data_IF_996128611798
#
_entry.id   IF_996128611798
#
_cell.length_a   1.000
_cell.length_b   1.000
_cell.length_c   1.000
_cell.angle_alpha   90.00
_cell.angle_beta   90.00
_cell.angle_gamma   90.00
#
_symmetry.space_group_name_H-M   'P 1'
#
loop_
_entity.id
_entity.type
_entity.pdbx_description
1 polymer ?
#
# COMPACT_ATOMS: atom_id res chain seq x y z
N UNK A 1 -35.11 17.51 -37.73
CA UNK A 1 -36.29 16.73 -37.27
C UNK A 1 -35.16 15.90 -36.13
N UNK A 2 -35.38 16.40 -34.60
CA UNK A 2 -35.01 15.63 -33.71
C UNK A 2 -34.15 16.93 -32.17
N UNK A 3 -35.64 17.51 -32.14
CA UNK A 3 -35.85 18.53 -31.04
C UNK A 3 -36.21 17.84 -29.48
N UNK A 4 -35.74 16.87 -28.71
CA UNK A 4 -35.74 16.32 -27.71
C UNK A 4 -35.34 16.33 -26.77
N UNK A 5 -33.82 16.51 -26.57
CA UNK A 5 -32.73 15.95 -25.67
C UNK A 5 -32.38 17.22 -24.60
N UNK A 6 -32.73 18.31 -24.59
CA UNK A 6 -32.04 19.16 -23.50
C UNK A 6 -33.07 19.56 -22.83
N UNK A 7 -34.25 18.75 -22.65
CA UNK A 7 -34.92 19.12 -21.32
C UNK A 7 -34.56 18.08 -20.26
N UNK A 8 -33.90 16.99 -20.38
CA UNK A 8 -33.64 16.14 -19.45
C UNK A 8 -32.37 16.36 -18.22
N UNK A 9 -31.69 17.03 -18.06
CA UNK A 9 -30.61 16.68 -17.72
C UNK A 9 -30.65 18.12 -16.68
N UNK A 10 -31.71 18.65 -16.49
CA UNK A 10 -32.14 19.64 -15.74
C UNK A 10 -33.00 19.40 -14.56
N UNK A 11 -33.58 18.10 -14.52
CA UNK A 11 -34.21 17.95 -13.33
C UNK A 11 -33.49 16.72 -12.62
N UNK A 12 -32.28 16.36 -12.57
CA UNK A 12 -31.91 15.78 -12.05
C UNK A 12 -31.16 16.15 -11.21
N UNK A 13 -30.86 17.64 -11.21
CA UNK A 13 -29.86 18.56 -9.92
C UNK A 13 -30.90 19.13 -8.96
N UNK A 14 -32.08 18.39 -8.84
CA UNK A 14 -32.95 18.89 -7.62
C UNK A 14 -33.36 17.88 -6.81
N UNK A 15 -33.18 16.60 -6.83
CA UNK A 15 -33.09 15.19 -5.60
C UNK A 15 -32.50 14.95 -4.97
N UNK A 16 -31.44 15.83 -3.74
CA UNK A 16 -30.88 15.74 -3.01
C UNK A 16 -30.72 16.71 -2.25
N UNK A 17 -32.04 17.77 -1.75
CA UNK A 17 -32.61 18.31 -0.63
C UNK A 17 -33.51 17.55 0.02
N UNK A 18 -32.90 16.81 0.28
CA UNK A 18 -34.10 15.37 1.28
C UNK A 18 -33.44 15.64 2.75
N UNK A 19 -34.66 16.67 3.46
CA UNK A 19 -35.27 16.07 4.57
C UNK A 19 -33.52 16.17 6.06
N UNK A 20 -33.18 17.61 5.99
CA UNK A 20 -32.83 17.77 7.89
C UNK A 20 -33.66 18.91 7.91
N UNK A 21 -35.06 18.60 7.75
CA UNK A 21 -35.88 19.68 8.88
C UNK A 21 -35.17 19.28 10.60
N UNK A 22 -34.62 19.69 10.55
CA UNK A 22 -33.82 20.46 11.91
C UNK A 22 -34.08 21.82 12.09
N UNK A 23 -35.55 21.71 12.83
CA UNK A 23 -36.35 22.18 13.63
C UNK A 23 -35.80 23.03 14.64
N UNK A 24 -34.58 23.44 14.25
CA UNK A 24 -33.99 24.15 15.53
C UNK A 24 -34.37 25.38 15.80
N UNK A 25 -35.28 25.84 16.40
CA UNK A 25 -35.27 27.54 17.35
C UNK A 25 -34.33 28.02 16.99
N UNK A 26 -34.95 29.30 16.03
CA UNK A 26 -33.49 29.98 15.57
C UNK A 26 -34.18 31.33 16.01
N UNK A 27 -33.79 31.64 17.30
CA UNK A 27 -33.74 32.89 17.56
C UNK A 27 -32.83 33.32 17.65
N UNK A 28 -31.87 33.31 18.10
CA UNK A 28 -30.36 33.78 18.62
C UNK A 28 -29.24 34.17 17.54
N UNK A 29 -29.25 33.64 16.54
CA UNK A 29 -28.09 34.41 15.56
C UNK A 29 -28.37 35.58 14.76
N UNK A 30 -27.21 36.74 15.23
CA UNK A 30 -26.92 37.65 14.75
C UNK A 30 -26.91 37.99 13.23
N UNK A 31 -25.96 37.26 12.66
CA UNK A 31 -26.01 37.39 11.60
C UNK A 31 -27.70 37.25 10.03
N UNK A 32 -28.40 36.09 10.90
CA UNK A 32 -29.31 35.31 10.61
C UNK A 32 -30.04 36.69 10.26
N UNK A 33 -30.71 37.17 11.45
CA UNK A 33 -31.61 38.33 11.58
C UNK A 33 -31.03 39.85 10.95
N UNK A 34 -29.92 39.72 10.25
CA UNK A 34 -29.45 40.60 9.45
C UNK A 34 -29.73 40.33 8.01
N UNK A 35 -29.52 39.00 7.48
CA UNK A 35 -29.74 38.47 6.44
C UNK A 35 -31.54 38.26 6.24
N UNK A 36 -32.27 38.41 7.11
CA UNK A 36 -33.60 37.92 6.86
C UNK A 36 -34.37 39.29 6.72
N UNK A 37 -34.05 40.72 7.46
CA UNK A 37 -34.39 41.81 6.82
C UNK A 37 -34.15 42.45 5.97
N UNK A 38 -34.77 42.09 4.80
CA UNK A 38 -34.62 43.10 3.38
C UNK A 38 -33.80 44.46 3.25
N UNK A 39 -32.84 44.31 3.24
CA UNK A 39 -31.67 45.55 3.82
C UNK A 39 -30.43 45.10 2.93
N UNK A 40 -29.80 46.13 2.17
CA UNK A 40 -28.86 45.66 1.32
C UNK A 40 -27.59 45.77 1.98
N UNK A 41 -26.78 44.80 1.14
CA UNK A 41 -25.28 44.44 2.12
C UNK A 41 -24.47 45.34 2.42
N UNK A 42 -24.72 46.57 2.68
CA UNK A 42 -24.35 48.12 3.15
C UNK A 42 -25.12 48.05 4.13
N UNK A 43 -25.78 47.89 4.87
CA UNK A 43 -26.13 47.48 6.25
C UNK A 43 -25.12 46.72 7.56
N UNK A 44 -24.71 45.46 6.87
CA UNK A 44 -23.98 45.00 7.34
C UNK A 44 -22.45 45.66 7.37
N UNK A 45 -21.68 46.19 5.92
CA UNK A 45 -21.09 47.69 6.27
C UNK A 45 -20.60 48.52 6.79
N UNK A 46 -22.00 48.56 6.71
CA UNK A 46 -22.34 50.40 8.03
C UNK A 46 -22.74 49.73 9.80
N UNK A 47 -22.49 48.54 10.20
CA UNK A 47 -22.69 48.35 11.01
C UNK A 47 -21.35 47.51 11.86
N UNK A 48 -20.41 47.45 10.63
CA UNK A 48 -19.01 47.53 10.67
C UNK A 48 -18.48 48.36 10.77
N UNK A 49 -18.51 49.42 10.13
CA UNK A 49 -17.85 50.65 9.93
C UNK A 49 -18.82 51.43 11.45
N UNK A 50 -19.69 51.47 11.79
CA UNK A 50 -20.22 52.00 12.91
C UNK A 50 -19.59 51.50 14.32
N UNK A 51 -19.30 49.79 14.17
CA UNK A 51 -18.17 49.88 15.42
C UNK A 51 -17.11 49.88 15.26
N UNK A 52 -16.61 50.54 13.89
CA UNK A 52 -15.32 50.88 13.71
C UNK A 52 -14.91 52.14 14.49
N UNK A 53 -16.00 53.03 14.39
CA UNK A 53 -16.29 54.23 14.92
C UNK A 53 -16.16 53.78 17.03
N UNK A 54 -17.27 53.08 17.19
CA UNK A 54 -17.31 52.98 18.41
C UNK A 54 -15.98 52.30 19.25
N UNK A 55 -15.20 51.52 18.63
CA UNK A 55 -14.10 50.86 19.43
C UNK A 55 -12.65 51.69 18.71
N UNK A 56 -13.01 52.57 17.75
CA UNK A 56 -11.74 53.97 17.54
C UNK A 56 -11.83 54.61 18.95
N UNK A 57 -12.61 54.73 19.48
CA UNK A 57 -13.06 55.72 20.68
C UNK A 57 -12.28 54.80 22.06
N UNK A 58 -11.66 53.57 22.05
CA UNK A 58 -10.90 52.61 22.95
C UNK A 58 -10.06 52.29 22.74
N UNK A 59 -9.30 52.26 21.00
CA UNK A 59 -8.17 51.41 20.53
C UNK A 59 -7.52 52.48 19.69
N UNK A 60 -6.43 53.23 20.41
CA UNK A 60 -5.39 53.56 19.99
C UNK A 60 -3.98 52.72 19.83
N UNK A 61 -3.94 51.64 19.38
CA UNK A 61 -2.93 50.56 19.32
C UNK A 61 -3.20 49.29 19.07
N UNK A 62 -3.26 48.95 17.12
CA UNK A 62 -2.88 47.79 17.09
C UNK A 62 -4.27 47.68 16.14
N UNK A 63 -4.09 47.11 14.85
CA UNK A 63 -4.80 46.86 13.46
C UNK A 63 -5.92 46.64 13.64
N UNK A 64 -7.01 47.05 12.66
CA UNK A 64 -8.72 46.28 12.61
C UNK A 64 -8.91 44.81 12.28
N UNK A 65 -8.04 44.13 11.87
CA UNK A 65 -8.65 42.81 10.99
C UNK A 65 -8.79 41.78 12.41
N UNK A 66 -8.14 42.24 13.86
CA UNK A 66 -8.68 41.53 14.98
C UNK A 66 -10.47 41.38 15.38
N UNK A 67 -10.95 42.82 15.00
CA UNK A 67 -12.08 42.85 15.28
C UNK A 67 -13.11 41.46 14.21
N UNK A 68 -12.69 41.48 13.35
CA UNK A 68 -13.79 40.92 12.30
C UNK A 68 -14.13 39.27 12.72
N UNK A 69 -12.85 38.87 12.54
CA UNK A 69 -12.19 37.98 13.41
C UNK A 69 -13.27 37.48 14.31
N UNK A 70 -12.80 37.75 15.46
CA UNK A 70 -13.70 37.72 16.98
C UNK A 70 -15.06 37.65 16.61
N UNK A 71 -15.85 38.39 16.04
CA UNK A 71 -17.19 38.88 15.37
C UNK A 71 -17.28 37.18 14.99
N UNK A 72 -16.84 36.51 13.96
CA UNK A 72 -17.15 35.19 12.71
C UNK A 72 -17.15 34.31 13.98
N UNK A 73 -16.04 34.45 14.47
CA UNK A 73 -15.36 32.87 15.67
C UNK A 73 -16.62 32.98 16.49
N UNK A 74 -17.56 34.36 17.19
CA UNK A 74 -18.32 34.32 18.30
C UNK A 74 -19.59 33.65 17.56
N UNK A 75 -20.06 33.91 16.37
CA UNK A 75 -20.82 33.12 15.18
C UNK A 75 -20.79 31.91 15.37
N UNK A 76 -19.90 31.37 15.16
CA UNK A 76 -19.46 29.94 14.86
C UNK A 76 -19.60 28.85 16.43
N UNK A 77 -18.97 29.81 17.49
CA UNK A 77 -19.62 29.47 18.95
C UNK A 77 -18.93 27.99 19.31
N UNK A 78 -17.78 27.25 18.53
CA UNK A 78 -17.70 26.52 18.68
C UNK A 78 -18.37 25.06 17.89
N UNK A 79 -19.47 25.35 17.78
CA UNK A 79 -20.19 24.50 16.88
C UNK A 79 -19.60 24.70 15.37
N UNK A 80 -19.36 23.39 14.64
CA UNK A 80 -18.27 23.28 13.55
C UNK A 80 -19.53 23.25 12.14
N UNK A 81 -21.22 23.62 12.95
CA UNK A 81 -21.98 23.06 11.82
C UNK A 81 -22.19 24.82 10.97
N UNK A 82 -22.58 25.57 12.09
CA UNK A 82 -22.45 26.98 12.41
C UNK A 82 -21.01 27.36 11.26
N UNK A 83 -19.33 26.75 11.63
CA UNK A 83 -18.58 26.97 10.36
C UNK A 83 -18.76 27.01 9.07
N UNK A 84 -19.83 25.78 8.60
CA UNK A 84 -19.96 25.67 7.30
C UNK A 84 -20.63 26.87 6.90
N UNK A 85 -21.92 27.35 7.68
CA UNK A 85 -23.09 28.25 7.13
C UNK A 85 -21.81 29.47 6.87
N UNK A 86 -20.70 29.89 7.91
CA UNK A 86 -20.10 31.03 8.04
C UNK A 86 -19.74 31.32 6.63
N UNK A 87 -18.81 29.72 6.28
CA UNK A 87 -17.86 29.58 5.11
C UNK A 87 -18.76 29.85 3.93
N UNK A 88 -20.06 29.61 3.74
CA UNK A 88 -20.85 30.20 2.66
C UNK A 88 -20.92 31.51 2.35
N UNK A 89 -20.81 32.34 3.81
CA UNK A 89 -20.92 33.71 3.51
C UNK A 89 -19.27 34.29 2.75
N UNK A 90 -18.52 33.15 2.56
CA UNK A 90 -17.41 33.72 2.05
C UNK A 90 -17.61 34.31 0.43
N UNK A 91 -18.81 32.86 -0.34
CA UNK A 91 -19.28 32.86 -1.90
C UNK A 91 -19.83 34.22 -2.17
N UNK A 92 -20.82 35.11 -0.54
CA UNK A 92 -21.60 36.31 -0.94
C UNK A 92 -20.46 37.13 -0.47
N UNK A 93 -19.36 37.66 -0.08
CA UNK A 93 -18.87 38.64 0.46
C UNK A 93 -17.62 39.17 -0.99
N UNK A 94 -18.27 41.04 -1.12
CA UNK A 94 -17.47 41.52 -2.06
C UNK A 94 -16.17 41.45 -2.28
N UNK A 95 -15.70 41.41 -0.81
CA UNK A 95 -14.16 42.25 -0.59
C UNK A 95 -12.92 40.72 -0.34
N UNK A 96 -11.83 41.00 -0.45
CA UNK A 96 -10.68 39.78 -0.74
C UNK A 96 -10.53 40.13 0.42
N UNK A 97 -10.31 41.11 1.70
CA UNK A 97 -10.24 41.04 2.78
C UNK A 97 -11.19 40.33 3.95
N UNK A 98 -12.36 40.57 3.47
CA UNK A 98 -13.33 39.75 4.62
C UNK A 98 -13.86 38.10 4.24
N UNK A 99 -13.91 37.91 2.58
CA UNK A 99 -12.94 36.49 2.81
C UNK A 99 -11.75 35.85 3.29
N UNK A 100 -10.91 36.69 3.40
CA UNK A 100 -9.41 36.23 4.11
C UNK A 100 -9.80 35.69 5.33
N UNK A 101 -10.70 36.98 5.54
CA UNK A 101 -10.91 37.31 7.80
C UNK A 101 -11.62 35.83 7.76
N UNK A 102 -12.46 35.66 6.75
CA UNK A 102 -13.95 34.22 7.17
C UNK A 102 -12.71 33.10 6.93
N UNK A 103 -11.88 33.09 6.56
CA UNK A 103 -11.11 31.56 6.38
C UNK A 103 -10.41 31.81 7.66
N UNK A 104 -9.95 32.57 7.78
CA UNK A 104 -8.68 32.73 9.37
C UNK A 104 -9.70 32.76 10.27
N UNK A 105 -10.48 32.77 10.38
CA UNK A 105 -11.21 33.08 11.85
C UNK A 105 -12.07 31.41 11.89
N UNK A 106 -12.18 30.96 10.50
CA UNK A 106 -12.87 29.32 10.67
C UNK A 106 -11.62 28.58 11.25
N UNK A 107 -10.53 28.97 9.93
CA UNK A 107 -8.60 27.97 11.24
C UNK A 107 -9.03 28.33 12.55
N UNK A 108 -8.68 29.54 12.87
CA UNK A 108 -8.65 29.40 14.50
C UNK A 108 -9.80 28.92 15.39
N UNK A 109 -11.11 28.97 14.50
CA UNK A 109 -12.00 28.41 15.55
C UNK A 109 -11.95 26.72 15.75
N UNK A 110 -11.18 26.35 14.38
CA UNK A 110 -11.19 24.92 14.28
C UNK A 110 -10.09 24.63 14.87
N UNK A 111 -8.88 25.50 15.16
CA UNK A 111 -7.75 25.41 16.00
C UNK A 111 -8.11 25.38 17.90
N UNK A 112 -9.04 26.20 18.15
CA UNK A 112 -9.42 26.29 19.41
C UNK A 112 -10.40 25.09 19.82
N UNK A 113 -10.85 24.74 18.96
CA UNK A 113 -12.22 23.18 19.36
C UNK A 113 -11.43 22.25 19.38
N UNK A 114 -12.22 21.39 19.74
CA UNK A 114 -11.72 19.63 19.75
C UNK A 114 -11.43 19.11 18.60
N UNK A 115 -11.99 19.73 17.84
CA UNK A 115 -11.95 19.57 16.24
C UNK A 115 -10.67 19.37 15.60
N UNK A 116 -9.80 20.06 15.77
CA UNK A 116 -8.95 19.92 15.64
C UNK A 116 -8.10 18.31 15.87
N UNK A 117 -8.07 17.68 16.58
CA UNK A 117 -7.65 16.43 17.22
C UNK A 117 -8.57 14.97 15.80
N UNK A 118 -9.10 15.55 14.97
CA UNK A 118 -10.16 14.87 14.06
C UNK A 118 -9.91 15.56 12.44
N UNK A 119 -8.77 14.30 11.97
CA UNK A 119 -7.95 14.64 10.78
C UNK A 119 -8.59 14.53 9.70
N UNK A 120 -9.97 13.88 10.14
CA UNK A 120 -11.29 13.75 8.74
C UNK A 120 -12.22 15.58 8.78
N UNK A 121 -12.27 15.93 10.03
CA UNK A 121 -12.43 17.15 10.00
C UNK A 121 -11.38 18.11 9.57
N UNK A 122 -10.74 18.33 9.67
CA UNK A 122 -9.68 19.33 9.35
C UNK A 122 -9.40 18.78 7.34
N UNK A 123 -9.13 17.23 7.41
CA UNK A 123 -9.50 17.23 5.65
C UNK A 123 -10.60 17.76 4.81
N UNK A 124 -11.89 17.57 5.61
CA UNK A 124 -13.19 17.88 5.26
C UNK A 124 -13.23 19.44 4.77
N UNK A 125 -12.58 20.30 5.76
CA UNK A 125 -12.14 21.89 6.12
C UNK A 125 -11.81 22.33 4.78
N UNK A 126 -10.25 21.53 5.03
CA UNK A 126 -9.41 21.73 3.56
C UNK A 126 -10.01 20.94 2.23
N UNK A 127 -10.79 20.44 2.31
CA UNK A 127 -11.50 20.09 0.97
C UNK A 127 -12.32 20.98 0.58
N UNK A 128 -12.88 21.68 1.26
CA UNK A 128 -14.38 22.59 1.21
C UNK A 128 -13.21 24.20 0.98
N UNK A 129 -11.78 24.37 1.27
CA UNK A 129 -11.24 25.64 0.89
C UNK A 129 -11.12 25.41 -0.80
N UNK A 130 -10.24 24.09 -0.60
CA UNK A 130 -9.73 24.07 -2.21
C UNK A 130 -10.28 24.11 -3.19
N UNK A 131 -12.31 24.29 -2.96
CA UNK A 131 -12.81 24.27 -4.37
C UNK A 131 -12.42 26.47 -4.45
N UNK A 132 -12.36 26.79 -3.65
CA UNK A 132 -12.39 28.41 -3.83
C UNK A 132 -11.01 28.88 -3.84
N UNK A 133 -11.33 29.48 -5.11
CA UNK A 133 -9.36 30.36 -5.85
C UNK A 133 -9.14 31.23 -5.05
N UNK A 134 -9.46 31.84 -4.21
CA UNK A 134 -9.22 32.90 -3.87
C UNK A 134 -8.85 32.83 -2.19
N UNK A 135 -8.53 31.77 -1.85
CA UNK A 135 -8.24 31.31 -0.23
C UNK A 135 -6.52 31.29 0.03
N UNK A 136 -5.65 32.40 0.52
CA UNK A 136 -4.23 32.22 0.66
C UNK A 136 -4.26 30.74 0.82
N UNK A 137 -2.78 30.82 -0.25
CA UNK A 137 -1.69 29.81 -0.70
C UNK A 137 -1.25 29.02 0.57
N UNK A 138 -0.40 30.09 1.53
CA UNK A 138 -0.15 29.60 3.20
C UNK A 138 -0.71 29.39 3.82
N UNK A 139 -2.59 29.54 3.99
CA UNK A 139 -3.28 29.39 4.75
C UNK A 139 -3.51 27.50 4.47
N UNK A 140 -3.75 27.06 3.14
CA UNK A 140 -3.57 26.02 2.80
C UNK A 140 -3.05 24.84 2.85
N UNK A 141 -1.92 25.61 2.84
CA UNK A 141 -0.36 24.93 3.75
C UNK A 141 -0.34 24.56 4.90
N UNK A 142 -0.91 25.50 5.92
CA UNK A 142 -0.84 25.40 6.85
C UNK A 142 -1.94 24.19 7.34
N UNK A 143 -3.20 24.35 6.95
CA UNK A 143 -4.49 23.37 7.31
C UNK A 143 -3.82 21.88 6.46
N UNK A 144 -3.03 21.76 5.50
CA UNK A 144 -2.38 20.62 4.85
C UNK A 144 -1.92 19.91 5.59
N UNK A 145 -0.56 20.90 6.49
CA UNK A 145 0.38 20.01 7.12
C UNK A 145 -0.31 19.98 8.80
N UNK A 146 -1.23 20.62 9.15
CA UNK A 146 -1.88 20.25 10.38
C UNK A 146 -2.78 18.92 10.14
N UNK A 147 -3.28 18.69 8.99
CA UNK A 147 -4.15 17.43 8.74
C UNK A 147 -2.90 16.20 8.11
N UNK A 148 -1.63 16.37 7.81
CA UNK A 148 -0.62 15.10 8.06
C UNK A 148 -0.09 15.19 9.40
N UNK A 149 0.12 16.06 10.45
CA UNK A 149 0.56 15.73 11.46
C UNK A 149 -0.28 14.87 12.49
N UNK A 150 -1.65 16.07 12.30
CA UNK A 150 -2.71 15.01 13.66
C UNK A 150 -3.35 13.64 12.56
N UNK A 151 -3.36 13.09 11.59
CA UNK A 151 -3.15 11.92 10.82
C UNK A 151 -1.71 11.13 11.25
N UNK A 152 -0.82 11.43 11.25
CA UNK A 152 0.51 10.30 11.63
C UNK A 152 0.47 10.53 13.28
N UNK A 153 -0.27 11.27 14.00
CA UNK A 153 -0.27 10.71 15.60
C UNK A 153 -1.54 10.05 15.61
N UNK A 154 -2.76 10.19 15.23
CA UNK A 154 -3.61 8.97 15.19
C UNK A 154 -2.85 7.86 14.49
N UNK A 155 -2.34 7.55 13.38
CA UNK A 155 -1.53 6.23 12.92
C UNK A 155 -0.46 5.76 14.15
N UNK A 156 -0.14 6.81 14.71
CA UNK A 156 0.81 5.86 15.81
C UNK A 156 0.40 4.56 16.72
N UNK A 157 -0.81 5.21 17.17
CA UNK A 157 -1.85 4.34 17.92
C UNK A 157 -1.56 2.56 17.60
N UNK A 158 -1.52 1.93 16.36
CA UNK A 158 -1.22 0.85 16.14
C UNK A 158 -0.16 -0.18 16.43
N UNK A 159 1.08 1.28 16.58
CA UNK A 159 2.62 0.76 16.71
C UNK A 159 2.93 0.42 18.03
N UNK A 160 1.94 1.42 19.03
CA UNK A 160 2.12 1.17 20.49
C UNK A 160 1.55 0.07 21.21
N UNK A 161 0.82 -0.55 20.29
CA UNK A 161 -0.13 -2.25 20.94
C UNK A 161 0.87 -3.35 20.61
N UNK A 162 0.84 -4.20 21.31
CA UNK A 162 1.62 -5.25 21.07
C UNK A 162 0.18 -6.49 20.42
N UNK A 163 -0.73 -6.22 20.21
CA UNK A 163 -1.82 -6.85 19.79
C UNK A 163 -1.92 -6.52 18.39
N UNK A 164 -1.88 -7.40 17.62
CA UNK A 164 -2.40 -7.87 16.69
C UNK A 164 -3.84 -7.54 15.93
N UNK A 165 -4.91 -8.11 17.13
CA UNK A 165 -6.21 -7.74 16.69
C UNK A 165 -6.88 -7.00 17.51
N UNK A 166 -5.81 -5.93 18.27
CA UNK A 166 -6.40 -4.46 18.55
C UNK A 166 -6.75 -3.54 17.32
N UNK A 167 -8.20 -2.90 17.49
CA UNK A 167 -9.03 -2.41 16.53
C UNK A 167 -8.73 -0.91 17.08
N UNK A 168 -8.97 -0.19 16.16
CA UNK A 168 -8.79 1.38 16.42
C UNK A 168 -9.50 2.08 15.42
N UNK A 169 -10.98 2.47 15.82
CA UNK A 169 -11.75 2.67 14.88
C UNK A 169 -11.91 3.94 14.28
N UNK A 170 -10.81 4.81 14.63
CA UNK A 170 -10.61 5.83 14.46
C UNK A 170 -9.76 5.83 13.66
N UNK A 171 -8.74 5.52 13.45
CA UNK A 171 -7.45 4.59 12.65
C UNK A 171 -8.37 4.42 10.97
N UNK A 172 -8.91 3.36 11.44
CA UNK A 172 -9.45 1.99 10.25
C UNK A 172 -11.09 3.21 9.36
N UNK A 173 -11.50 4.91 9.94
CA UNK A 173 -12.25 5.76 8.84
C UNK A 173 -11.31 6.34 8.73
N UNK A 174 -10.12 6.73 8.80
CA UNK A 174 -9.19 7.54 8.36
C UNK A 174 -8.41 7.18 7.03
N UNK A 175 -7.84 5.64 7.42
CA UNK A 175 -7.55 4.57 6.96
C UNK A 175 -8.35 4.32 5.66
N UNK A 176 -9.63 3.98 5.25
CA UNK A 176 -10.83 4.11 4.86
C UNK A 176 -10.63 5.19 3.72
N UNK A 177 -10.70 6.58 4.64
CA UNK A 177 -10.58 7.63 3.86
C UNK A 177 -9.79 8.06 2.83
N UNK A 178 -8.63 7.48 3.01
CA UNK A 178 -7.40 7.21 2.33
C UNK A 178 -7.24 6.12 1.24
N UNK A 179 -8.28 6.76 0.45
CA UNK A 179 -7.99 5.70 -1.10
C UNK A 179 -7.39 6.45 -2.13
N UNK A 180 -7.62 6.09 -3.30
CA UNK A 180 -6.39 5.38 -4.66
C UNK A 180 -6.29 7.46 -5.13
N UNK A 181 -7.22 8.26 -4.86
CA UNK A 181 -7.29 9.65 -5.02
C UNK A 181 -6.04 10.15 -3.96
N UNK A 182 -5.97 9.54 -2.78
CA UNK A 182 -5.27 10.10 -1.77
C UNK A 182 -3.98 9.37 -1.31
N UNK A 183 -3.21 8.89 -2.22
CA UNK A 183 -2.09 8.08 -2.17
C UNK A 183 -0.82 9.12 -1.80
N UNK A 184 -1.11 10.17 -2.55
CA UNK A 184 -0.13 11.85 -2.13
C UNK A 184 -0.40 11.72 -0.76
N UNK A 185 -1.55 12.00 -0.31
CA UNK A 185 -1.66 12.38 1.50
C UNK A 185 -1.19 11.10 2.39
N UNK A 186 -1.27 9.99 2.09
CA UNK A 186 -0.72 8.40 2.40
C UNK A 186 0.58 8.59 2.72
N UNK A 187 1.26 8.64 1.41
CA UNK A 187 2.91 9.62 1.13
C UNK A 187 3.24 10.21 2.42
N UNK A 188 2.78 11.37 2.41
CA UNK A 188 3.21 12.84 3.22
C UNK A 188 3.02 12.37 4.83
N UNK A 189 1.45 11.21 5.41
CA UNK A 189 1.03 10.89 6.54
C UNK A 189 2.27 9.73 7.15
N UNK A 190 2.75 8.98 5.93
CA UNK A 190 3.76 7.91 7.27
C UNK A 190 5.38 8.78 6.97
N UNK A 191 5.24 9.52 6.24
CA UNK A 191 7.06 10.42 6.51
C UNK A 191 6.74 10.54 7.50
N UNK A 192 5.84 11.32 8.13
CA UNK A 192 5.21 11.85 9.74
C UNK A 192 5.17 11.31 10.46
N UNK A 193 4.36 10.36 10.83
CA UNK A 193 4.61 8.99 11.41
C UNK A 193 5.93 8.46 11.19
N UNK A 194 6.82 7.84 10.13
CA UNK A 194 7.89 6.71 10.71
C UNK A 194 9.00 7.71 11.43
N UNK A 195 8.95 9.11 11.52
CA UNK A 195 9.79 10.34 12.22
C UNK A 195 9.51 10.09 13.66
N UNK A 196 8.19 10.14 13.93
CA UNK A 196 7.62 9.93 15.12
C UNK A 196 7.74 8.30 15.48
N UNK A 197 7.47 7.73 15.13
CA UNK A 197 7.34 6.11 15.52
C UNK A 197 9.08 6.07 15.92
N UNK A 198 10.07 5.55 14.86
CA UNK A 198 11.29 5.68 15.08
C UNK A 198 12.42 5.82 15.45
N UNK A 199 11.75 7.62 16.40
CA UNK A 199 12.56 8.35 17.15
C UNK A 199 11.41 7.87 18.86
N UNK A 200 10.65 7.22 18.78
CA UNK A 200 10.17 6.28 20.30
C UNK A 200 9.82 5.39 20.28
N UNK A 201 10.01 4.28 19.13
CA UNK A 201 9.76 2.61 19.46
C UNK A 201 11.74 2.39 18.56
N UNK A 202 11.80 0.86 19.15
CA UNK A 202 13.20 0.52 18.22
C UNK A 202 12.95 0.35 16.97
N UNK A 203 13.39 0.10 15.78
CA UNK A 203 13.36 -0.44 14.37
C UNK A 203 12.74 -1.38 14.43
N UNK A 204 13.32 -2.35 15.02
CA UNK A 204 12.43 -3.73 14.97
C UNK A 204 11.13 -3.63 15.40
N UNK A 205 10.55 -3.20 16.34
CA UNK A 205 8.94 -2.94 17.25
C UNK A 205 8.38 -2.56 16.01
N UNK A 206 8.90 -1.22 15.14
CA UNK A 206 8.44 -0.47 14.03
C UNK A 206 8.21 -1.20 13.22
N UNK A 207 8.88 -2.36 12.10
CA UNK A 207 8.50 -2.87 11.34
C UNK A 207 7.59 -4.33 11.86
N UNK A 208 8.00 -4.91 13.06
CA UNK A 208 7.42 -5.44 12.80
C UNK A 208 5.71 -5.67 13.33
N UNK A 209 5.63 -4.32 13.23
CA UNK A 209 4.38 -3.94 13.90
C UNK A 209 3.30 -3.39 12.82
N UNK A 210 3.94 -3.04 11.85
CA UNK A 210 3.82 -2.45 10.22
C UNK A 210 2.24 -3.01 9.88
N UNK A 211 2.13 -4.52 9.98
CA UNK A 211 1.10 -5.27 9.58
C UNK A 211 -0.31 -5.15 10.74
N UNK A 212 0.07 -4.02 11.23
CA UNK A 212 -1.21 -3.56 12.43
C UNK A 212 -1.78 -2.25 11.87
N UNK A 213 -1.16 -1.76 10.83
CA UNK A 213 -1.50 -0.34 10.66
C UNK A 213 -2.33 -0.88 9.35
N UNK A 214 -2.77 -1.10 8.79
CA UNK A 214 -4.12 -1.20 7.65
C UNK A 214 -4.17 -2.74 6.95
N UNK A 215 -5.71 -3.03 6.82
CA UNK A 215 -5.92 -4.40 6.12
C UNK A 215 -5.68 -4.05 4.74
N UNK A 216 -5.81 -3.04 4.23
CA UNK A 216 -5.53 -2.35 2.32
C UNK A 216 -4.35 -2.88 2.42
N UNK A 217 -3.72 -3.59 1.53
CA UNK A 217 -2.91 -4.22 1.02
C UNK A 217 -2.23 -3.06 -0.22
N UNK A 218 -2.66 -2.26 -0.35
CA UNK A 218 -2.23 -1.36 -1.39
C UNK A 218 -1.46 -0.38 -0.32
N UNK A 219 -2.23 0.53 0.37
CA UNK A 219 -1.35 0.86 1.34
C UNK A 219 -0.34 0.27 2.37
N UNK A 220 -0.56 -0.93 2.65
CA UNK A 220 0.47 -1.72 3.28
C UNK A 220 1.59 -1.90 2.18
N UNK A 221 1.77 -2.13 0.62
CA UNK A 221 2.72 -2.11 0.26
C UNK A 221 3.35 -0.53 0.12
N UNK A 222 2.11 0.52 0.00
CA UNK A 222 3.02 1.75 0.22
C UNK A 222 4.01 1.78 1.14
N UNK A 223 3.56 1.54 2.38
CA UNK A 223 3.82 1.60 4.10
C UNK A 223 5.08 1.04 3.88
N UNK A 224 5.01 -0.28 3.47
CA UNK A 224 6.40 -1.31 3.02
C UNK A 224 7.12 -0.54 2.58
N UNK A 225 7.35 0.49 1.49
CA UNK A 225 8.33 0.58 0.46
C UNK A 225 8.92 2.09 1.28
N UNK A 226 7.67 2.88 1.67
CA UNK A 226 8.88 3.91 2.62
C UNK A 226 9.12 3.75 3.45
N UNK A 227 8.82 2.51 4.31
CA UNK A 227 9.85 1.86 5.53
C UNK A 227 11.02 1.41 4.78
N UNK A 228 10.86 1.15 3.67
CA UNK A 228 12.16 -0.06 3.34
C UNK A 228 13.11 1.44 3.17
N UNK A 229 12.60 2.38 2.46
CA UNK A 229 13.41 3.79 2.24
C UNK A 229 14.46 4.40 3.17
N UNK A 230 13.93 4.12 4.68
CA UNK A 230 14.23 4.70 5.93
C UNK A 230 16.05 4.49 5.75
N UNK A 231 17.14 5.46 5.86
CA UNK A 231 18.05 5.30 6.64
C UNK A 231 18.44 4.80 7.85
N UNK A 232 17.44 4.70 8.97
CA UNK A 232 17.68 4.44 10.42
C UNK A 232 17.40 2.56 10.17
N UNK A 233 16.84 2.08 9.14
CA UNK A 233 16.51 1.04 8.90
C UNK A 233 17.78 0.03 8.37
N UNK A 234 18.58 1.05 7.80
CA UNK A 234 19.77 0.38 6.75
C UNK A 234 20.89 0.12 7.78
N UNK A 235 21.14 0.43 8.82
CA UNK A 235 22.10 0.29 9.71
C UNK A 235 22.58 -1.23 10.68
N UNK A 236 22.48 -1.80 8.95
CA UNK A 236 22.96 -3.47 9.34
C UNK A 236 22.70 -4.79 10.76
N UNK A 237 21.28 -4.18 11.07
CA UNK A 237 20.91 -5.20 12.38
C UNK A 237 20.27 -5.93 10.93
N UNK A 238 20.45 -7.45 11.21
CA UNK A 238 20.10 -8.36 10.22
C UNK A 238 19.15 -8.81 10.97
N UNK A 239 18.54 -8.44 12.24
CA UNK A 239 16.78 -8.82 12.68
C UNK A 239 15.68 -8.10 12.04
N UNK A 240 16.14 -6.96 12.23
CA UNK A 240 15.60 -5.84 11.48
C UNK A 240 15.49 -5.88 9.24
N UNK A 241 16.30 -6.73 9.12
CA UNK A 241 16.24 -6.48 7.63
C UNK A 241 15.71 -7.61 7.57
N UNK A 242 15.61 -9.25 8.11
CA UNK A 242 15.37 -10.15 8.58
C UNK A 242 13.51 -10.20 8.55
N UNK A 243 13.50 -9.02 9.49
CA UNK A 243 11.37 -8.91 9.46
C UNK A 243 10.83 -7.78 8.22
N UNK A 244 11.81 -7.18 7.49
CA UNK A 244 11.67 -6.20 6.61
C UNK A 244 10.87 -6.93 5.50
N UNK A 245 11.82 -8.16 5.39
CA UNK A 245 12.05 -9.20 4.17
C UNK A 245 10.49 -9.60 4.50
N UNK A 246 10.49 -10.36 5.70
CA UNK A 246 9.28 -11.03 6.07
C UNK A 246 8.15 -9.95 5.65
N UNK A 247 7.84 -8.82 6.16
CA UNK A 247 6.63 -8.72 5.87
C UNK A 247 6.45 -7.98 4.30
N UNK A 248 7.31 -7.98 3.18
CA UNK A 248 7.07 -8.16 2.06
C UNK A 248 6.86 -9.44 1.65
N UNK A 249 7.63 -10.61 1.95
CA UNK A 249 6.88 -11.96 1.67
C UNK A 249 5.57 -12.29 2.22
N UNK A 250 5.19 -11.15 3.08
CA UNK A 250 3.94 -11.77 3.68
C UNK A 250 2.82 -10.95 2.90
N UNK A 251 3.14 -9.97 2.33
CA UNK A 251 2.63 -9.07 1.69
C UNK A 251 1.82 -9.33 -0.04
N UNK A 252 3.52 -10.25 -0.28
CA UNK A 252 3.60 -11.29 -1.80
C UNK A 252 2.90 -12.18 -1.25
N UNK A 253 2.21 -13.04 0.07
CA UNK A 253 1.40 -14.34 0.07
C UNK A 253 -0.11 -14.03 0.12
N UNK A 254 -0.53 -12.59 0.11
CA UNK A 254 -1.69 -12.44 0.19
C UNK A 254 -2.17 -12.58 -1.34
N UNK A 255 -3.64 -13.62 -1.42
CA UNK A 255 -4.25 -14.02 -2.71
C UNK A 255 -4.75 -12.53 -3.67
N UNK A 256 -5.02 -11.30 -3.03
CA UNK A 256 -5.65 -10.17 -3.50
C UNK A 256 -4.50 -9.20 -3.85
N UNK A 257 -2.73 -9.59 -4.09
CA UNK A 257 -1.82 -8.60 -4.01
C UNK A 257 -2.21 -8.73 -5.28
N UNK A 258 -1.86 -9.28 -6.08
CA UNK A 258 -1.99 -9.11 -7.77
C UNK A 258 -2.72 -8.31 -8.48
N UNK A 259 -4.12 -8.31 -7.77
CA UNK A 259 -5.19 -7.62 -8.53
C UNK A 259 -5.59 -6.55 -7.37
N UNK A 260 -5.35 -5.99 -6.25
CA UNK A 260 -5.72 -4.75 -5.72
C UNK A 260 -4.24 -3.70 -5.52
N UNK A 261 -3.26 -4.20 -5.85
CA UNK A 261 -1.74 -3.44 -6.34
C UNK A 261 -1.94 -2.82 -7.24
N UNK A 262 -1.45 -1.82 -7.58
CA UNK A 262 -0.76 -1.31 -9.23
C UNK A 262 0.65 -2.15 -9.22
N UNK A 263 0.36 -2.37 -11.04
CA UNK A 263 1.68 -2.62 -11.73
C UNK A 263 2.92 -1.60 -11.11
N UNK A 264 2.55 -0.59 -10.97
CA UNK A 264 3.96 0.43 -10.79
C UNK A 264 3.73 -0.53 -9.29
N UNK A 265 3.46 -0.19 -8.23
CA UNK A 265 3.53 -0.45 -7.16
C UNK A 265 4.11 -2.12 -6.95
N UNK A 266 3.86 -2.66 -7.56
CA UNK A 266 4.16 -4.17 -7.48
C UNK A 266 5.72 -4.75 -7.95
N UNK A 267 6.20 -3.36 -9.35
CA UNK A 267 7.12 -3.61 -9.52
C UNK A 267 8.75 -2.91 -8.43
N UNK A 268 8.19 -1.88 -7.82
CA UNK A 268 8.44 -1.32 -6.48
C UNK A 268 8.90 -2.33 -5.74
N UNK A 269 7.86 -3.14 -5.61
CA UNK A 269 8.14 -4.33 -4.30
C UNK A 269 8.98 -5.37 -4.81
N UNK A 270 8.85 -5.60 -6.28
CA UNK A 270 9.71 -7.13 -6.57
C UNK A 270 10.84 -6.41 -6.45
N UNK A 271 11.40 -4.85 -6.89
CA UNK A 271 12.63 -4.57 -6.83
C UNK A 271 13.64 -5.20 -5.82
N UNK A 272 12.72 -4.66 -4.56
CA UNK A 272 13.33 -5.22 -3.37
C UNK A 272 13.98 -6.35 -2.97
N UNK A 273 13.07 -7.76 -3.67
CA UNK A 273 13.61 -8.94 -3.40
C UNK A 273 14.84 -9.20 -3.91
N UNK A 274 15.41 -10.19 -3.05
CA UNK A 274 16.67 -11.08 -4.14
C UNK A 274 16.29 -11.20 -5.35
N UNK A 275 17.50 -11.56 -6.19
CA UNK A 275 17.59 -11.75 -7.84
C UNK A 275 16.72 -12.92 -8.24
N UNK A 276 16.89 -13.68 -7.48
CA UNK A 276 16.36 -15.21 -7.86
C UNK A 276 14.44 -14.85 -7.59
N UNK A 277 14.21 -14.99 -6.19
CA UNK A 277 13.06 -14.37 -6.35
C UNK A 277 12.07 -13.08 -7.29
N UNK A 278 13.14 -11.95 -6.94
CA UNK A 278 12.43 -10.78 -8.10
C UNK A 278 11.96 -11.52 -9.47
N UNK A 279 13.00 -12.73 -10.21
CA UNK A 279 12.82 -13.58 -11.38
C UNK A 279 11.56 -14.55 -11.25
N UNK A 280 11.26 -14.69 -10.22
CA UNK A 280 10.14 -15.63 -10.03
C UNK A 280 8.82 -14.58 -10.48
N UNK A 281 8.92 -13.76 -10.05
CA UNK A 281 7.81 -12.16 -10.10
C UNK A 281 7.51 -11.59 -11.65
N UNK A 282 8.88 -11.25 -12.06
CA UNK A 282 9.18 -10.42 -12.91
C UNK A 282 9.30 -11.32 -14.42
N UNK A 283 10.49 -12.24 -14.39
CA UNK A 283 10.13 -13.20 -15.53
C UNK A 283 9.13 -13.64 -16.78
N UNK A 284 9.55 -13.75 -17.71
CA UNK A 284 8.46 -14.43 -18.45
C UNK A 284 8.58 -16.14 -18.48
N UNK A 285 10.09 -15.83 -19.10
CA UNK A 285 11.00 -17.24 -19.13
C UNK A 285 12.44 -17.43 -18.21
N UNK A 286 12.42 -18.17 -17.37
CA UNK A 286 13.53 -18.42 -16.61
C UNK A 286 14.44 -19.63 -16.84
N UNK A 287 15.64 -19.66 -17.02
CA UNK A 287 17.24 -20.63 -17.13
C UNK A 287 16.89 -20.96 -15.65
N UNK A 288 17.27 -22.40 -15.51
CA UNK A 288 17.06 -23.16 -13.73
C UNK A 288 18.51 -23.73 -13.62
N UNK A 289 19.68 -22.98 -13.06
CA UNK A 289 21.18 -23.60 -12.92
C UNK A 289 21.25 -23.80 -11.23
N UNK A 290 21.97 -24.91 -11.20
CA UNK A 290 22.48 -25.39 -10.11
C UNK A 290 23.67 -24.32 -9.55
N UNK A 291 23.58 -23.95 -7.96
CA UNK A 291 24.40 -22.25 -7.53
C UNK A 291 25.61 -22.54 -7.58
N UNK A 292 26.42 -24.00 -7.15
CA UNK A 292 27.38 -24.66 -7.62
C UNK A 292 28.28 -25.04 -8.68
N UNK A 293 27.38 -25.33 -9.56
CA UNK A 293 28.02 -25.66 -10.52
C UNK A 293 27.31 -24.41 -11.99
N UNK A 294 28.44 -24.04 -12.67
CA UNK A 294 27.72 -22.69 -13.87
C UNK A 294 27.33 -23.20 -14.94
N UNK A 295 27.75 -24.26 -15.24
CA UNK A 295 27.09 -25.04 -16.84
C UNK A 295 26.08 -26.26 -16.75
N UNK A 296 25.87 -25.94 -15.39
CA UNK A 296 24.48 -27.36 -14.75
C UNK A 296 23.25 -26.52 -14.77
N UNK A 297 23.10 -26.75 -15.69
CA UNK A 297 21.31 -25.94 -16.30
C UNK A 297 20.59 -27.32 -16.37
N UNK A 298 19.01 -27.47 -15.55
CA UNK A 298 17.99 -27.58 -15.86
C UNK A 298 17.42 -27.94 -17.38
N UNK A 299 17.56 -29.29 -18.27
CA UNK A 299 16.89 -29.33 -19.47
C UNK A 299 16.22 -30.99 -20.13
N UNK A 300 15.33 -30.93 -20.41
CA UNK A 300 14.76 -31.76 -21.32
C UNK A 300 16.03 -32.95 -21.67
N UNK A 301 15.80 -34.21 -21.06
CA UNK A 301 17.12 -34.85 -21.23
C UNK A 301 16.29 -35.66 -23.20
N UNK A 302 17.06 -36.06 -23.77
CA UNK A 302 16.42 -36.13 -25.67
C UNK A 302 15.85 -37.44 -25.72
N UNK A 303 16.33 -38.83 -24.61
CA UNK A 303 15.60 -40.19 -24.92
C UNK A 303 14.69 -40.35 -23.59
N UNK A 304 14.67 -39.74 -22.45
CA UNK A 304 14.10 -40.41 -21.31
C UNK A 304 12.73 -39.58 -21.33
N UNK A 305 12.06 -38.06 -21.47
CA UNK A 305 11.42 -37.17 -21.05
C UNK A 305 12.16 -36.67 -19.30
N UNK A 306 13.22 -37.40 -19.18
CA UNK A 306 13.66 -37.05 -17.74
C UNK A 306 14.17 -35.49 -17.61
N UNK A 307 13.77 -35.17 -16.53
CA UNK A 307 14.72 -33.77 -16.42
C UNK A 307 15.63 -34.06 -16.08
N UNK A 308 17.50 -33.36 -16.89
CA UNK A 308 18.58 -33.68 -16.34
C UNK A 308 19.11 -32.37 -16.43
N UNK A 309 20.06 -32.65 -15.89
CA UNK A 309 21.35 -31.36 -15.69
C UNK A 309 22.92 -31.91 -15.84
N UNK A 310 23.35 -31.06 -16.39
CA UNK A 310 24.89 -31.71 -17.00
C UNK A 310 26.11 -30.63 -17.05
N UNK A 311 26.80 -30.61 -15.77
CA UNK A 311 27.77 -29.20 -15.88
C UNK A 311 28.75 -29.68 -17.12
N UNK A 312 28.84 -30.63 -17.95
CA UNK A 312 30.29 -30.58 -19.21
C UNK A 312 29.20 -30.22 -20.53
N UNK A 313 28.00 -29.76 -20.43
CA UNK A 313 27.34 -29.23 -21.28
C UNK A 313 26.43 -28.00 -21.04
N UNK A 314 26.81 -27.08 -21.51
CA UNK A 314 25.80 -25.57 -21.03
C UNK A 314 25.07 -25.44 -22.29
N UNK A 315 24.00 -26.34 -22.09
CA UNK A 315 22.70 -26.45 -22.25
C UNK A 315 21.61 -26.05 -21.47
N UNK A 316 21.28 -24.55 -22.04
CA UNK A 316 20.59 -23.50 -21.51
C UNK A 316 18.80 -23.79 -21.74
N UNK A 317 17.91 -24.24 -21.14
CA UNK A 317 16.66 -24.81 -21.59
C UNK A 317 15.90 -23.42 -21.12
N UNK A 318 15.19 -22.99 -21.90
CA UNK A 318 13.82 -21.71 -21.07
C UNK A 318 12.94 -22.58 -20.88
N UNK A 319 12.40 -21.84 -19.85
CA UNK A 319 11.00 -22.42 -18.79
C UNK A 319 10.02 -20.99 -18.91
N UNK A 320 8.58 -21.10 -19.24
CA UNK A 320 8.26 -20.02 -18.38
C UNK A 320 7.95 -20.59 -17.72
N UNK A 321 7.36 -18.98 -16.46
CA UNK A 321 6.73 -19.13 -15.16
C UNK A 321 5.34 -19.43 -15.41
N UNK A 322 4.09 -20.08 -14.70
CA UNK A 322 3.33 -19.79 -14.28
C UNK A 322 3.26 -19.71 -12.76
N UNK A 323 2.70 -18.68 -12.33
CA UNK A 323 2.61 -18.48 -11.16
C UNK A 323 0.85 -18.56 -10.28
N UNK A 324 0.73 -18.94 -9.00
CA UNK A 324 -0.32 -19.38 -8.33
C UNK A 324 0.15 -19.08 -7.15
N UNK A 325 -1.45 -19.32 -6.01
CA UNK A 325 -1.49 -19.45 -4.50
C UNK A 325 -2.33 -20.68 -4.66
N UNK A 326 -1.51 -21.93 -3.68
CA UNK A 326 -1.98 -22.88 -3.10
C UNK A 326 -2.81 -22.33 -2.28
N UNK A 327 -4.10 -23.72 -1.49
CA UNK A 327 -4.87 -23.51 -0.36
C UNK A 327 -4.94 -22.47 0.38
N UNK A 328 -3.20 -22.64 0.95
CA UNK A 328 -3.06 -21.75 2.27
C UNK A 328 -2.34 -20.45 2.10
N UNK A 329 -2.85 -19.99 0.96
CA UNK A 329 -2.51 -18.66 0.24
C UNK A 329 -0.95 -18.29 -0.15
N UNK A 330 0.29 -19.71 0.27
CA UNK A 330 1.00 -19.25 -0.07
C UNK A 330 1.58 -19.61 -1.71
N UNK A 331 2.24 -18.48 -2.47
CA UNK A 331 2.95 -18.54 -3.37
C UNK A 331 3.47 -19.91 -4.25
N UNK A 332 2.90 -20.09 -5.39
CA UNK A 332 3.69 -21.62 -5.73
C UNK A 332 3.90 -20.89 -7.45
N UNK A 333 4.93 -21.62 -7.97
CA UNK A 333 5.06 -21.63 -9.31
C UNK A 333 5.60 -23.20 -9.75
N UNK A 334 4.91 -23.23 -10.98
CA UNK A 334 5.11 -23.99 -12.08
C UNK A 334 6.21 -23.54 -13.55
N UNK A 335 6.70 -24.67 -13.92
CA UNK A 335 7.69 -24.29 -15.14
C UNK A 335 7.05 -25.12 -15.84
N UNK A 336 7.09 -24.64 -17.37
CA UNK A 336 6.92 -25.15 -18.33
C UNK A 336 8.02 -25.03 -19.88
N UNK A 337 8.27 -26.26 -20.24
CA UNK A 337 9.51 -26.35 -21.71
C UNK A 337 8.79 -24.46 -22.37
N UNK A 338 9.56 -24.01 -22.94
CA UNK A 338 9.76 -22.99 -23.63
C UNK A 338 9.44 -23.73 -25.06
N UNK A 339 10.19 -25.02 -25.58
CA UNK A 339 10.36 -25.30 -27.10
C UNK A 339 8.98 -26.09 -26.91
N UNK A 340 8.59 -27.08 -26.29
CA UNK A 340 7.10 -27.79 -26.16
C UNK A 340 6.28 -27.50 -26.08
N UNK A 341 5.86 -26.23 -25.58
CA UNK A 341 4.85 -25.25 -24.56
C UNK A 341 4.39 -25.95 -23.66
N UNK A 342 4.04 -27.12 -23.86
CA UNK A 342 2.63 -27.92 -23.11
C UNK A 342 3.59 -28.73 -22.30
N UNK A 343 4.69 -29.06 -22.18
CA UNK A 343 5.10 -29.63 -20.94
C UNK A 343 5.83 -29.70 -19.74
N UNK A 344 5.09 -29.68 -18.60
CA UNK A 344 5.74 -29.03 -17.10
C UNK A 344 7.30 -29.99 -16.71
N UNK A 345 7.80 -28.87 -15.83
CA UNK A 345 8.76 -30.07 -14.72
C UNK A 345 7.99 -30.10 -14.20
N UNK A 346 7.75 -32.17 -13.86
CA UNK A 346 6.77 -32.80 -12.86
C UNK A 346 7.55 -33.69 -11.80
N UNK A 347 6.98 -34.05 -10.92
CA UNK A 347 7.49 -34.97 -9.73
C UNK A 347 6.14 -35.86 -10.03
N UNK A 348 6.54 -37.01 -10.56
CA UNK A 348 5.81 -37.93 -10.94
C UNK A 348 6.11 -38.57 -8.89
N UNK A 349 4.62 -39.10 -8.64
CA UNK A 349 4.73 -39.94 -7.49
C UNK A 349 5.53 -41.13 -7.46
N UNK A 350 6.56 -41.50 -6.92
CA UNK A 350 6.88 -42.47 -6.39
C UNK A 350 6.17 -43.93 -5.82
N UNK A 351 5.85 -44.52 -7.33
CA UNK A 351 5.04 -45.97 -7.14
C UNK A 351 5.56 -46.82 -5.80
N UNK A 352 4.47 -46.79 -5.15
CA UNK A 352 5.35 -47.81 -3.76
C UNK A 352 5.68 -48.87 -3.47
N UNK A 353 6.73 -49.44 -4.54
CA UNK A 353 7.17 -50.87 -4.74
C UNK A 353 9.21 -50.68 -4.65
N UNK A 354 9.67 -49.14 -4.14
CA UNK A 354 10.91 -49.24 -3.26
C UNK A 354 11.58 -49.68 -2.30
N UNK A 355 11.08 -50.17 -1.85
CA UNK A 355 11.06 -50.80 0.32
C UNK A 355 12.36 -51.17 0.17
N UNK A 356 13.11 -51.05 -0.78
CA UNK A 356 14.78 -51.37 -0.51
C UNK A 356 15.71 -49.93 -0.83
N UNK A 357 15.21 -49.40 -0.82
CA UNK A 357 16.40 -48.03 -1.50
C UNK A 357 17.02 -47.23 -0.22
N UNK A 358 18.01 -47.60 0.52
CA UNK A 358 18.93 -47.03 1.09
C UNK A 358 19.29 -45.65 0.86
N UNK A 359 19.10 -44.97 -0.13
CA UNK A 359 19.46 -44.29 -0.82
C UNK A 359 18.18 -43.46 -1.19
N UNK A 360 18.28 -42.02 -0.36
CA UNK A 360 17.24 -40.86 -0.27
C UNK A 360 16.35 -40.37 -1.55
N UNK A 361 17.00 -40.75 -2.37
CA UNK A 361 17.06 -39.95 -3.56
C UNK A 361 16.16 -40.84 -4.76
N UNK A 362 15.30 -40.10 -4.96
CA UNK A 362 13.32 -40.68 -5.94
C UNK A 362 13.90 -39.88 -7.37
N UNK A 363 14.37 -41.06 -8.04
CA UNK A 363 14.68 -40.55 -10.00
C UNK A 363 12.73 -40.37 -10.29
N UNK A 364 12.55 -39.22 -9.96
CA UNK A 364 10.86 -39.28 -10.62
C UNK A 364 10.51 -37.76 -11.34
N UNK A 365 11.53 -37.15 -11.47
CA UNK A 365 11.47 -35.60 -12.20
C UNK A 365 11.58 -35.89 -13.77
N UNK A 366 10.28 -35.41 -14.51
CA UNK A 366 10.12 -36.05 -15.82
C UNK A 366 9.16 -34.23 -16.31
N UNK A 367 9.58 -33.80 -17.83
CA UNK A 367 8.87 -33.42 -18.65
C UNK A 367 7.28 -33.90 -18.66
N UNK A 368 6.31 -33.78 -18.27
CA UNK A 368 5.08 -33.89 -18.58
C UNK A 368 4.35 -33.04 -18.96
N UNK A 369 2.74 -33.39 -19.71
CA UNK A 369 1.81 -32.43 -19.98
C UNK A 369 0.89 -31.87 -18.81
N UNK A 370 0.99 -32.72 -17.49
CA UNK A 370 0.74 -32.27 -16.56
C UNK A 370 1.38 -31.08 -15.84
N UNK A 371 0.58 -30.49 -14.68
CA UNK A 371 0.93 -29.16 -14.30
C UNK A 371 1.37 -29.47 -13.04
N UNK A 372 3.04 -29.30 -12.75
CA UNK A 372 3.35 -29.60 -11.02
C UNK A 372 3.39 -28.52 -10.95
N UNK A 373 3.29 -28.07 -9.76
CA UNK A 373 3.69 -27.09 -8.69
C UNK A 373 4.82 -27.29 -7.78
N UNK A 374 5.40 -25.99 -8.03
CA UNK A 374 6.67 -25.73 -6.98
C UNK A 374 6.43 -25.01 -5.90
N UNK A 375 7.07 -25.16 -3.94
CA UNK A 375 6.74 -24.37 -3.79
C UNK A 375 8.64 -23.56 -3.32
N UNK A 376 8.78 -22.82 -3.03
CA UNK A 376 9.76 -22.18 -3.69
C UNK A 376 10.54 -21.42 -2.01
N UNK A 377 11.60 -22.12 -1.44
CA UNK A 377 11.81 -21.31 -0.55
C UNK A 377 13.37 -20.65 -1.09
N UNK A 378 13.52 -19.59 -0.08
CA UNK A 378 14.61 -18.92 -0.45
C UNK A 378 15.48 -18.69 0.54
N UNK A 379 16.45 -18.91 0.89
CA UNK A 379 17.99 -18.87 1.46
C UNK A 379 19.22 -19.26 0.37
N UNK A 380 20.64 -19.12 1.24
CA UNK A 380 22.03 -19.71 0.78
C UNK A 380 22.02 -18.63 -0.52
N UNK A 381 21.85 -17.74 -1.06
CA UNK A 381 22.17 -17.20 -2.42
C UNK A 381 21.73 -17.70 -4.05
N UNK A 382 20.55 -18.70 -3.45
CA UNK A 382 19.72 -19.31 -4.44
C UNK A 382 18.30 -19.39 -4.03
N UNK A 383 17.53 -20.30 -4.71
CA UNK A 383 16.38 -21.17 -3.83
C UNK A 383 16.22 -22.25 -4.05
N UNK A 384 15.20 -23.19 -3.97
CA UNK A 384 15.00 -24.53 -3.21
C UNK A 384 13.75 -24.56 -3.94
N UNK A 385 13.70 -25.68 -4.67
CA UNK A 385 11.89 -25.85 -4.94
C UNK A 385 11.37 -27.64 -4.41
N UNK A 386 10.48 -27.08 -3.83
CA UNK A 386 10.11 -28.54 -2.73
C UNK A 386 8.52 -28.67 -3.36
N UNK A 387 8.05 -29.62 -2.90
CA UNK A 387 6.95 -30.10 -3.99
C UNK A 387 5.55 -29.36 -3.08
N UNK A 388 4.89 -28.49 -3.79
CA UNK A 388 3.90 -28.10 -3.41
C UNK A 388 2.95 -28.48 -2.77
N UNK A 389 2.20 -29.90 -3.13
CA UNK A 389 1.22 -30.93 -2.58
C UNK A 389 1.64 -31.16 -1.37
N UNK A 390 3.00 -31.75 -0.80
CA UNK A 390 3.35 -32.59 0.20
C UNK A 390 4.42 -31.89 0.99
N UNK A 391 5.46 -30.60 0.50
CA UNK A 391 6.88 -30.42 0.85
C UNK A 391 7.74 -31.52 1.21
N UNK A 392 7.21 -32.64 1.21
CA UNK A 392 8.28 -33.50 1.33
C UNK A 392 9.42 -33.93 0.39
N UNK A 393 9.69 -33.21 -0.62
CA UNK A 393 10.63 -33.41 -1.36
C UNK A 393 10.73 -32.21 -1.87
N UNK A 394 12.24 -32.45 -2.02
CA UNK A 394 13.35 -31.46 -2.82
C UNK A 394 13.74 -31.31 -4.09
N UNK A 395 14.00 -30.46 -4.79
CA UNK A 395 14.63 -30.87 -6.64
C UNK A 395 15.68 -30.65 -6.33
N UNK A 396 16.73 -31.62 -6.77
CA UNK A 396 18.27 -31.25 -6.56
C UNK A 396 18.86 -31.87 -7.90
N UNK A 397 19.81 -31.64 -7.90
CA UNK A 397 20.68 -32.16 -9.44
C UNK A 397 21.93 -31.25 -9.33
N UNK A 398 23.14 -31.94 -9.97
CA UNK A 398 24.58 -31.06 -9.58
C UNK A 398 25.15 -31.98 -8.60
N UNK A 399 24.89 -33.65 -8.24
CA UNK A 399 26.09 -34.55 -7.81
C UNK A 399 26.15 -35.35 -9.14
N UNK A 400 27.33 -35.11 -10.00
CA UNK A 400 27.92 -35.69 -11.21
C UNK A 400 27.83 -37.09 -10.92
N UNK A 401 27.80 -38.02 -9.29
CA UNK A 401 27.64 -38.95 -9.51
C UNK A 401 26.27 -39.59 -9.77
N UNK A 402 25.20 -39.30 -10.22
CA UNK A 402 23.81 -39.44 -10.35
C UNK A 402 23.64 -39.27 -11.86
N UNK A 403 23.86 -40.56 -12.27
CA UNK A 403 23.49 -40.67 -13.79
C UNK A 403 22.85 -41.94 -14.43
N UNK A 404 22.13 -42.26 -15.43
CA UNK A 404 21.97 -42.98 -15.77
C UNK A 404 22.37 -43.55 -17.38
N UNK A 405 23.36 -44.10 -17.98
CA UNK A 405 23.87 -44.51 -18.90
C UNK A 405 25.20 -43.14 -19.41
N UNK A 406 24.39 -41.78 -20.40
CA UNK A 406 25.48 -40.88 -20.25
C UNK A 406 24.05 -40.04 -19.98
N UNK A 407 23.23 -39.55 -19.41
CA UNK A 407 22.15 -38.68 -18.82
C UNK A 407 22.21 -38.35 -17.22
N UNK A 408 22.78 -37.61 -17.21
CA UNK A 408 22.62 -37.15 -15.39
C UNK A 408 21.43 -36.44 -15.46
N UNK A 409 20.61 -37.18 -14.51
CA UNK A 409 19.37 -36.49 -14.00
C UNK A 409 18.70 -35.88 -12.93
N UNK A 410 18.21 -35.21 -12.85
CA UNK A 410 17.41 -33.87 -11.86
C UNK A 410 16.81 -34.79 -11.08
N UNK A 411 16.66 -35.46 -10.10
CA UNK A 411 16.01 -35.72 -9.09
C UNK A 411 15.09 -35.39 -7.71
N UNK A 412 14.37 -35.79 -7.04
CA UNK A 412 13.96 -35.13 -5.41
C UNK A 412 14.84 -36.26 -4.59
N UNK A 413 15.02 -35.31 -3.34
CA UNK A 413 15.57 -35.63 -1.79
C UNK A 413 14.30 -35.99 -0.78
N UNK A 414 14.48 -36.17 -0.22
CA UNK A 414 13.47 -36.05 1.46
C UNK A 414 13.88 -34.83 1.90
N UNK A 415 12.96 -33.61 2.20
CA UNK A 415 13.26 -32.69 2.91
C UNK A 415 13.91 -32.41 4.08
N UNK A 416 13.85 -33.84 4.83
CA UNK A 416 14.57 -33.72 5.52
C UNK A 416 16.62 -33.48 5.22
N UNK A 417 16.92 -33.68 4.37
CA UNK A 417 17.76 -34.02 4.13
C UNK A 417 18.79 -32.77 3.37
N UNK A 418 17.62 -31.62 2.95
CA UNK A 418 18.05 -30.59 2.43
C UNK A 418 19.45 -30.27 3.05
N UNK A 419 19.97 -30.15 4.65
CA UNK A 419 20.36 -29.45 4.73
C UNK A 419 22.19 -29.58 4.46
N UNK A 420 21.76 -30.88 4.31
CA UNK A 420 23.36 -31.88 4.41
C UNK A 420 23.88 -31.90 2.63
N UNK A 421 22.88 -31.64 1.78
CA UNK A 421 22.41 -31.63 0.52
C UNK A 421 22.06 -30.14 -0.28
N UNK A 422 22.44 -28.87 0.56
CA UNK A 422 22.05 -27.99 0.18
C UNK A 422 22.51 -27.49 -1.34
N UNK A 423 24.40 -27.47 -1.77
CA UNK A 423 24.67 -27.29 -3.02
C UNK A 423 24.53 -28.53 -3.97
N UNK A 424 23.85 -29.31 -3.97
CA UNK A 424 23.03 -30.19 -5.30
C UNK A 424 21.32 -29.57 -4.91
N UNK A 425 21.00 -28.88 -4.22
CA UNK A 425 19.61 -28.79 -3.79
C UNK A 425 19.11 -27.13 -4.46
N UNK A 426 20.05 -26.58 -4.53
CA UNK A 426 19.60 -25.00 -4.98
C UNK A 426 20.08 -24.84 -5.95
N UNK A 427 19.19 -23.62 -6.36
CA UNK A 427 19.06 -22.94 -7.89
C UNK A 427 19.20 -22.08 -8.13
N UNK A 428 20.08 -21.38 -9.10
CA UNK A 428 20.08 -20.09 -9.60
C UNK A 428 18.93 -19.99 -10.85
N UNK A 429 18.08 -18.78 -10.71
CA UNK A 429 17.17 -18.12 -12.03
C UNK A 429 18.12 -17.22 -12.79
N UNK A 430 18.54 -17.67 -14.25
CA UNK A 430 18.20 -16.46 -15.17
C UNK A 430 17.51 -15.76 -15.96
N UNK A 431 17.42 -14.76 -16.04
CA UNK A 431 16.05 -14.23 -17.38
C UNK A 431 16.73 -14.94 -18.70
N UNK A 432 15.77 -15.85 -19.12
CA UNK A 432 15.54 -16.47 -20.47
C UNK A 432 14.80 -16.10 -21.27
N UNK A 433 14.15 -14.84 -21.07
CA UNK A 433 12.99 -14.35 -21.51
C UNK A 433 13.18 -14.23 -22.98
N UNK A 434 14.32 -13.48 -23.87
CA UNK A 434 14.70 -13.46 -24.83
C UNK A 434 15.09 -15.13 -25.94
N UNK A 435 15.29 -16.03 -25.04
CA UNK A 435 15.65 -17.38 -25.44
C UNK A 435 14.55 -17.60 -26.07
N UNK A 436 14.74 -18.70 -27.38
CA UNK A 436 14.04 -19.11 -27.92
C UNK A 436 13.08 -20.25 -27.06
#
# INVERSE_FOLDING_TARGET
MASSSAWLVLLMGIGLSGALDLNLQNSSSKLLTVLNTSAPVQELLYHIDVWRNEAAAVAQDNPTSSNLESVIRSEVGGDWERGRLVLQLANQARTLELKQAIYTALWKELQQTKQIYDPLKILEFYDQLAVHTDVPLQLMDHIYRAFISRSAQLLEAPFHTASRLATFPLVNSLVNRLTFSTLDYLRDILEVLYDAVLALETPLSVVQRLGNLTASLRQLAQANLQLLSREELKRGNPEVQKALQSNIRNLLSQPGFEKEVAKSLQSEIYAHLPKDEQLLYTARKVCIRNVTEENSYIYECPQTYLICSNARDPKKAAYFIQRGHSNDSRPQFAFYSAFWRSRYILMEPATAIASNATNSITKNVYSRPNINWWRVVYGNGGIAFYDAATENSVLCGGDPLHWDGEEHHVYTRHASEFSAHQAECTWSLEDCSDAA
#
